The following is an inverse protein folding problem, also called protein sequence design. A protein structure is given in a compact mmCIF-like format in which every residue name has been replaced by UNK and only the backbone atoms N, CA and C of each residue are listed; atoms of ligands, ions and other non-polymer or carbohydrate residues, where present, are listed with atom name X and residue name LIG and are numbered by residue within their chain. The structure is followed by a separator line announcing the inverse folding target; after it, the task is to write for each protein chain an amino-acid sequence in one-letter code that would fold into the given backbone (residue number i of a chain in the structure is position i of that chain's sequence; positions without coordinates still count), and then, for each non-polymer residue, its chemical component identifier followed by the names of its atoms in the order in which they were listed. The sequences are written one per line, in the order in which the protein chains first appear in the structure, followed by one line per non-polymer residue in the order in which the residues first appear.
data_IF_983916464732
#
_entry.id   IF_983916464732
#
_cell.length_a   1.000
_cell.length_b   1.000
_cell.length_c   1.000
_cell.angle_alpha   90.00
_cell.angle_beta   90.00
_cell.angle_gamma   90.00
#
_symmetry.space_group_name_H-M   'P 1'
#
loop_
_entity.id
_entity.type
_entity.pdbx_description
1 polymer ?
#
# COMPACT_ATOMS: atom_id res chain seq x y z
N UNK A 1 -18.44 18.26 -7.78
CA UNK A 1 -17.87 17.13 -7.31
C UNK A 1 -16.92 16.68 -8.09
N UNK A 2 -15.48 16.23 -7.52
CA UNK A 2 -14.53 15.21 -8.87
C UNK A 2 -14.84 13.69 -8.28
N UNK A 3 -14.74 13.04 -9.51
CA UNK A 3 -15.79 11.57 -9.72
C UNK A 3 -14.49 10.76 -9.93
N UNK A 4 -13.41 11.27 -9.63
CA UNK A 4 -12.16 9.74 -9.93
C UNK A 4 -11.89 9.24 -8.28
N UNK A 5 -11.72 7.91 -8.39
CA UNK A 5 -11.13 7.00 -7.47
C UNK A 5 -9.75 6.37 -8.24
N UNK A 6 -8.58 6.40 -7.36
CA UNK A 6 -7.46 6.27 -7.70
C UNK A 6 -7.26 4.69 -7.01
N UNK A 7 -6.79 3.76 -7.85
CA UNK A 7 -6.44 2.54 -7.17
C UNK A 7 -5.05 2.73 -7.03
N UNK A 8 -4.59 2.02 -6.33
CA UNK A 8 -3.12 2.23 -5.91
C UNK A 8 -2.21 0.85 -5.40
N UNK A 9 -1.45 0.18 -5.90
CA UNK A 9 -0.72 -1.38 -6.03
C UNK A 9 0.47 -1.27 -5.68
N UNK A 10 1.21 -0.57 -5.26
CA UNK A 10 2.82 -0.53 -5.18
C UNK A 10 3.76 -1.94 -4.89
N UNK A 11 4.84 -1.82 -5.18
CA UNK A 11 5.77 -3.12 -4.35
C UNK A 11 5.35 -3.03 -3.15
N UNK A 12 5.02 -4.34 -2.41
CA UNK A 12 4.73 -4.45 -0.73
C UNK A 12 6.31 -3.50 -0.20
N UNK A 13 6.40 -3.64 1.11
CA UNK A 13 7.31 -2.99 1.99
C UNK A 13 8.35 -4.67 2.31
N UNK A 14 9.74 -4.05 1.62
CA UNK A 14 10.46 -5.79 1.63
C UNK A 14 10.31 -6.47 0.72
N UNK A 15 9.93 -5.84 -0.08
CA UNK A 15 9.35 -6.83 -1.72
C UNK A 15 9.67 -5.66 -2.59
N UNK A 16 10.00 -4.84 -2.40
CA UNK A 16 10.35 -3.68 -3.62
C UNK A 16 11.37 -4.34 -5.05
N UNK A 17 12.08 -5.48 -4.25
CA UNK A 17 12.95 -6.13 -5.82
C UNK A 17 12.09 -6.94 -6.60
N UNK A 18 10.71 -7.39 -6.09
CA UNK A 18 9.83 -8.38 -6.81
C UNK A 18 9.74 -8.08 -8.34
N UNK A 19 9.84 -6.52 -8.40
CA UNK A 19 9.44 -5.94 -9.97
C UNK A 19 10.59 -5.42 -11.14
N UNK A 20 11.58 -6.25 -10.00
CA UNK A 20 13.24 -5.32 -10.50
C UNK A 20 13.81 -4.73 -10.26
N UNK A 21 15.61 -4.57 -9.56
CA UNK A 21 16.01 -3.71 -8.94
C UNK A 21 15.84 -2.46 -9.02
N UNK A 22 16.23 -1.59 -8.17
CA UNK A 22 16.10 0.08 -8.42
C UNK A 22 14.76 0.60 -8.72
N UNK A 23 13.35 -0.03 -9.46
CA UNK A 23 11.93 0.18 -9.35
C UNK A 23 11.49 0.61 -8.80
N UNK A 24 11.43 0.62 -7.29
CA UNK A 24 10.63 1.21 -6.46
C UNK A 24 11.37 0.92 -5.27
N UNK A 25 11.47 2.12 -4.43
CA UNK A 25 12.43 2.34 -2.88
C UNK A 25 11.17 2.95 -1.60
N UNK A 26 12.10 2.92 -0.92
CA UNK A 26 11.81 3.64 -0.07
C UNK A 26 11.20 4.90 0.06
N UNK A 27 12.22 5.53 -0.30
CA UNK A 27 11.59 7.10 -0.68
C UNK A 27 10.26 7.08 -1.61
N UNK A 28 9.81 6.11 -2.46
CA UNK A 28 8.92 6.05 -3.28
C UNK A 28 7.90 6.12 -2.39
N UNK A 29 7.84 5.45 -1.04
CA UNK A 29 6.57 5.34 -0.53
C UNK A 29 6.44 6.30 -0.07
N UNK A 30 7.14 7.16 0.30
CA UNK A 30 7.35 9.16 1.01
C UNK A 30 6.43 9.60 0.29
N UNK A 31 6.99 9.98 -0.84
CA UNK A 31 6.18 10.09 -2.45
C UNK A 31 5.19 9.98 -2.94
N UNK A 32 4.86 8.58 -2.77
CA UNK A 32 3.06 8.31 -2.92
C UNK A 32 2.77 8.92 -1.79
N UNK A 33 2.62 8.94 -0.73
CA UNK A 33 2.18 9.31 0.42
C UNK A 33 1.72 10.94 0.44
N UNK A 34 2.49 11.94 -0.27
CA UNK A 34 2.58 12.86 -0.62
C UNK A 34 1.62 13.49 -1.58
N UNK A 35 1.76 12.37 -2.65
CA UNK A 35 0.47 12.77 -3.76
C UNK A 35 -0.63 12.27 -3.56
N UNK A 36 -0.60 11.31 -2.58
CA UNK A 36 -2.12 11.01 -2.27
C UNK A 36 -2.37 11.80 -1.29
N UNK A 37 -1.96 12.78 -0.08
CA UNK A 37 -2.14 13.47 0.92
C UNK A 37 -2.55 15.02 0.22
N UNK A 38 -2.42 15.40 -1.02
CA UNK A 38 -2.56 16.43 -2.18
C UNK A 38 -3.67 16.32 -2.57
N UNK A 39 -4.24 14.84 -3.24
CA UNK A 39 -5.02 14.32 -4.22
C UNK A 39 -6.27 14.85 -4.55
N UNK A 40 -6.66 14.97 -5.21
CA UNK A 40 -8.24 15.65 -5.69
C UNK A 40 -8.99 14.39 -6.29
N UNK A 41 -9.67 14.23 -5.61
CA UNK A 41 -10.09 12.66 -5.36
C UNK A 41 -10.32 11.50 -4.58
N UNK A 42 -10.71 10.82 -4.54
CA UNK A 42 -10.77 9.57 -3.78
C UNK A 42 -9.60 8.33 -4.02
N UNK A 43 -8.92 7.80 -3.11
CA UNK A 43 -8.05 7.13 -3.41
C UNK A 43 -8.24 5.36 -2.44
N UNK A 44 -7.47 4.14 -3.16
CA UNK A 44 -7.49 3.61 -2.05
C UNK A 44 -6.23 2.76 -2.62
N UNK A 45 -5.26 2.21 -1.37
CA UNK A 45 -3.86 2.15 -1.17
C UNK A 45 -3.95 0.37 -0.66
N UNK A 46 -3.41 -0.44 -1.21
CA UNK A 46 -2.99 -1.99 -0.76
C UNK A 46 -1.65 -2.02 -0.23
N UNK A 47 -1.58 -2.66 0.91
CA UNK A 47 -0.05 -3.11 1.36
C UNK A 47 -0.06 -3.93 2.14
N UNK A 48 1.46 -4.73 2.44
CA UNK A 48 1.41 -5.34 3.55
C UNK A 48 1.56 -4.61 5.12
N UNK A 49 0.72 -5.40 5.78
CA UNK A 49 0.63 -4.98 7.20
C UNK A 49 1.72 -5.24 8.31
N UNK A 50 2.63 -3.67 8.18
CA UNK A 50 4.06 -3.98 8.79
C UNK A 50 3.84 -2.64 9.54
N UNK A 51 4.88 -2.47 10.46
CA UNK A 51 4.99 -0.94 11.83
C UNK A 51 5.27 -0.07 10.91
N UNK A 52 6.58 -0.28 9.45
CA UNK A 52 6.87 0.85 8.82
C UNK A 52 5.51 1.78 7.84
N UNK A 53 5.04 1.39 7.32
CA UNK A 53 3.79 0.96 6.65
C UNK A 53 2.50 1.83 7.58
N UNK A 54 2.39 1.52 8.73
CA UNK A 54 1.54 1.69 9.72
C UNK A 54 2.06 3.38 10.14
N UNK A 55 3.08 3.18 10.14
CA UNK A 55 3.71 4.50 10.87
C UNK A 55 3.60 5.75 9.42
N UNK A 56 3.94 5.28 8.55
CA UNK A 56 4.36 5.89 6.96
C UNK A 56 3.06 6.75 6.65
N UNK A 57 1.83 5.46 6.62
CA UNK A 57 0.85 6.04 6.46
C UNK A 57 -0.31 6.28 7.32
N UNK A 58 -0.13 6.68 8.89
CA UNK A 58 -0.88 6.93 9.75
C UNK A 58 -1.81 8.44 9.63
N UNK A 59 -1.51 9.06 8.55
CA UNK A 59 -2.76 10.47 8.75
C UNK A 59 -4.26 10.01 7.55
N UNK A 60 -3.97 8.60 7.26
CA UNK A 60 -5.30 7.97 6.49
C UNK A 60 -5.68 6.64 7.37
N UNK A 61 -7.29 6.70 6.55
CA UNK A 61 -8.01 5.72 7.34
C UNK A 61 -7.66 4.26 7.14
N UNK A 62 -7.12 3.07 7.77
CA UNK A 62 -6.97 1.91 7.60
C UNK A 62 -7.79 0.57 7.94
N UNK A 63 -8.35 -0.08 7.65
CA UNK A 63 -8.68 -1.14 6.99
C UNK A 63 -7.62 -2.38 7.56
N UNK A 64 -7.60 -2.91 8.42
CA UNK A 64 -6.58 -4.69 8.12
C UNK A 64 -7.49 -5.97 8.04
N UNK A 65 -7.19 -6.38 7.29
CA UNK A 65 -7.86 -7.72 6.07
C UNK A 65 -6.68 -8.62 6.37
N UNK A 66 -6.89 -10.02 6.95
CA UNK A 66 -6.74 -10.65 7.33
C UNK A 66 -6.97 -12.31 5.92
N UNK A 67 -5.65 -12.53 5.23
CA UNK A 67 -5.30 -13.58 4.13
C UNK A 67 -4.97 -14.41 4.84
N UNK A 68 -5.00 -15.01 3.39
CA UNK A 68 -4.26 -16.78 2.83
C UNK A 68 -3.43 -16.56 1.56
N UNK A 69 -2.14 -16.47 1.46
CA UNK A 69 -1.21 -16.19 0.56
C UNK A 69 -0.82 -17.69 -0.07
N UNK A 70 -0.81 -18.08 -0.94
CA UNK A 70 -1.01 -19.27 -2.04
C UNK A 70 0.32 -18.54 -3.27
N UNK A 71 1.50 -18.56 -2.90
CA UNK A 71 2.39 -18.60 -4.61
C UNK A 71 2.86 -19.67 -4.19
N UNK A 72 2.58 -20.95 -4.61
CA UNK A 72 3.25 -22.39 -5.15
C UNK A 72 2.94 -22.94 -3.73
N UNK A 73 3.25 -24.02 -3.69
CA UNK A 73 3.62 -24.90 -2.25
C UNK A 73 2.43 -24.61 -1.01
N UNK A 74 2.43 -24.13 0.42
CA UNK A 74 1.50 -24.58 1.09
C UNK A 74 1.09 -23.09 1.72
N UNK A 75 -0.24 -22.89 2.05
CA UNK A 75 -0.92 -21.35 2.34
C UNK A 75 0.11 -20.70 3.74
N UNK A 76 0.19 -19.45 3.41
CA UNK A 76 0.80 -18.54 4.31
C UNK A 76 0.25 -17.96 4.76
N UNK A 77 0.16 -17.38 6.01
CA UNK A 77 -0.80 -16.31 6.72
C UNK A 77 -0.75 -15.25 6.33
N UNK A 78 -1.29 -14.31 6.28
CA UNK A 78 -0.79 -13.18 5.74
C UNK A 78 -2.11 -11.95 6.39
N UNK A 79 -1.44 -10.62 6.43
CA UNK A 79 -2.26 -9.37 6.85
C UNK A 79 -1.48 -8.37 5.96
N UNK A 80 -2.88 -8.08 5.65
CA UNK A 80 -2.96 -6.25 4.59
C UNK A 80 -3.50 -5.20 5.18
N UNK A 81 -3.28 -4.12 5.14
CA UNK A 81 -3.84 -2.77 5.17
C UNK A 81 -4.41 -2.41 3.90
N UNK A 82 -5.87 -2.11 3.80
CA UNK A 82 -6.55 -1.16 2.87
C UNK A 82 -6.46 0.19 3.42
N UNK A 83 -6.01 0.99 2.60
CA UNK A 83 -5.31 2.66 2.96
C UNK A 83 -6.25 3.25 2.36
N UNK A 84 -7.24 4.24 3.06
CA UNK A 84 -8.19 5.21 1.97
C UNK A 84 -7.86 6.51 2.58
N UNK A 85 -8.31 7.74 1.69
CA UNK A 85 -8.58 8.93 2.43
C UNK A 85 -9.49 9.59 1.07
N UNK A 86 -9.99 10.64 1.52
CA UNK A 86 -11.09 11.79 0.95
C UNK A 86 -10.74 12.07 -0.42
#
# INVERSE_FOLDING_TARGET
MRRSLFYCDPPYWGHEDDYGKDIFSEADFERLRDLLAGLQGHFILSLNDRPEVREMFAGFEMEEVSLNYRAGGGVTPARELIISGP
#
